data_IF_022075190403
#
_entry.id   IF_022075190403
#
_cell.length_a   1.000
_cell.length_b   1.000
_cell.length_c   1.000
_cell.angle_alpha   90.00
_cell.angle_beta   90.00
_cell.angle_gamma   90.00
#
_symmetry.space_group_name_H-M   'P 1'
#
loop_
_entity.id
_entity.type
_entity.pdbx_description
1 polymer ?
#
# COMPACT_ATOMS: atom_id res chain seq x y z
N UNK A 1 20.48 16.64 -21.47
CA UNK A 1 19.43 16.81 -19.39
C UNK A 1 20.33 16.07 -18.87
N UNK A 2 21.30 15.94 -18.39
CA UNK A 2 21.90 14.70 -16.78
C UNK A 2 21.38 14.86 -15.60
N UNK A 3 20.05 15.20 -15.38
CA UNK A 3 19.50 15.17 -14.28
C UNK A 3 18.64 15.40 -14.06
N UNK A 4 17.46 14.93 -15.02
CA UNK A 4 16.00 15.33 -14.89
C UNK A 4 15.79 13.86 -13.75
N UNK A 5 14.96 14.42 -12.61
CA UNK A 5 14.55 13.43 -11.70
C UNK A 5 13.00 14.28 -11.88
N UNK A 6 11.72 13.09 -12.14
CA UNK A 6 10.51 13.29 -11.92
C UNK A 6 10.35 13.30 -10.23
N UNK A 7 10.95 12.63 -9.79
CA UNK A 7 10.02 12.51 -7.94
C UNK A 7 11.30 12.42 -7.48
N UNK A 8 12.46 13.90 -6.78
CA UNK A 8 13.47 13.43 -6.35
C UNK A 8 12.96 13.17 -4.65
N UNK A 9 13.79 11.94 -3.92
CA UNK A 9 14.07 11.42 -3.22
C UNK A 9 14.44 12.47 -1.65
N UNK A 10 13.33 12.50 -0.63
CA UNK A 10 13.41 13.38 0.23
C UNK A 10 14.64 12.74 0.70
N UNK A 11 15.35 13.51 1.88
CA UNK A 11 16.65 13.23 2.87
C UNK A 11 15.71 12.32 3.84
N UNK A 12 16.91 11.55 4.48
CA UNK A 12 16.16 10.78 5.54
C UNK A 12 15.31 10.99 6.90
N UNK A 13 15.47 12.32 7.10
CA UNK A 13 14.12 13.28 8.09
C UNK A 13 13.27 12.71 7.34
N UNK A 14 12.68 12.55 5.97
CA UNK A 14 11.23 12.92 5.74
C UNK A 14 10.96 11.26 5.99
N UNK A 15 11.19 10.10 6.17
CA UNK A 15 11.19 8.93 6.90
C UNK A 15 10.39 8.82 8.21
N UNK A 16 11.16 9.77 9.21
CA UNK A 16 10.31 10.22 10.40
C UNK A 16 8.99 10.67 10.27
N UNK A 17 9.08 11.97 9.67
CA UNK A 17 7.68 12.97 9.43
C UNK A 17 6.80 11.52 8.66
N UNK A 18 7.07 10.83 7.80
CA UNK A 18 6.27 10.11 6.89
C UNK A 18 5.46 8.90 7.97
N UNK A 19 6.48 8.54 9.08
CA UNK A 19 6.25 7.54 10.00
C UNK A 19 5.33 8.42 10.99
N UNK A 20 5.65 9.08 11.83
CA UNK A 20 4.87 9.96 12.18
C UNK A 20 3.19 10.18 12.01
N UNK A 21 2.99 10.76 10.42
CA UNK A 21 2.24 10.79 10.08
C UNK A 21 1.45 9.85 10.04
N UNK A 22 1.91 8.33 9.52
CA UNK A 22 1.31 7.32 9.55
C UNK A 22 1.09 6.50 10.63
N UNK A 23 2.01 6.98 11.71
CA UNK A 23 1.20 6.15 13.51
C UNK A 23 -0.17 7.40 13.85
N UNK A 24 0.16 8.76 13.51
CA UNK A 24 -0.84 9.35 14.10
C UNK A 24 -2.27 8.90 13.44
N UNK A 25 -2.00 8.69 12.01
CA UNK A 25 -3.47 8.60 10.45
C UNK A 25 -4.13 7.21 11.36
N UNK A 26 -3.12 6.34 11.97
CA UNK A 26 -3.63 4.54 11.85
C UNK A 26 -4.29 4.90 13.58
N UNK A 27 -3.53 5.79 14.63
CA UNK A 27 -4.57 5.97 15.72
C UNK A 27 -5.63 6.58 15.85
N UNK A 28 -5.57 7.29 14.88
CA UNK A 28 -7.22 7.89 14.20
C UNK A 28 -7.92 7.25 13.74
N UNK A 29 -7.54 6.66 12.74
CA UNK A 29 -8.56 5.24 12.54
C UNK A 29 -9.20 4.16 13.53
N UNK A 30 -8.20 4.09 13.89
CA UNK A 30 -8.51 3.38 15.33
C UNK A 30 -9.42 3.56 16.44
N UNK A 31 -9.44 5.03 16.69
CA UNK A 31 -10.34 5.86 17.90
C UNK A 31 -11.50 5.87 16.66
N UNK A 32 -11.59 6.24 15.42
CA UNK A 32 -12.95 5.91 14.94
C UNK A 32 -13.46 4.80 14.49
N UNK A 33 -12.91 3.72 14.60
CA UNK A 33 -13.50 2.54 14.35
C UNK A 33 -14.18 1.79 15.64
N UNK A 34 -13.23 2.21 16.50
CA UNK A 34 -13.62 1.86 18.38
C UNK A 34 -14.94 3.28 18.63
N UNK A 35 -14.96 4.53 18.59
CA UNK A 35 -15.52 5.20 19.32
C UNK A 35 -16.42 5.54 18.46
N UNK A 36 -16.64 5.13 16.76
CA UNK A 36 -17.37 5.81 16.10
C UNK A 36 -17.03 7.02 15.10
N UNK A 37 -17.87 7.10 14.13
CA UNK A 37 -17.76 8.25 13.88
C UNK A 37 -18.01 9.61 14.11
N UNK A 38 -19.33 9.35 14.91
CA UNK A 38 -19.63 11.13 15.32
C UNK A 38 -17.96 11.49 16.62
N UNK A 39 -17.10 11.14 16.07
CA UNK A 39 -16.17 11.13 17.94
C UNK A 39 -15.28 12.78 17.06
N UNK A 40 -15.11 11.92 16.14
CA UNK A 40 -14.24 12.98 15.20
C UNK A 40 -14.36 14.41 14.93
N UNK A 41 -15.26 13.99 13.54
CA UNK A 41 -15.71 15.91 13.15
C UNK A 41 -16.79 15.26 12.48
N UNK A 42 -18.24 15.88 13.03
CA UNK A 42 -19.25 16.01 12.93
C UNK A 42 -20.06 16.66 11.45
N UNK A 43 -19.09 17.15 11.21
CA UNK A 43 -19.62 17.85 10.12
C UNK A 43 -19.06 17.29 8.91
N UNK A 44 -18.59 16.40 8.64
CA UNK A 44 -18.31 15.35 7.63
C UNK A 44 -19.32 13.97 7.39
N UNK A 45 -19.60 13.71 6.56
CA UNK A 45 -20.28 12.21 6.63
C UNK A 45 -19.34 11.04 7.54
N UNK A 46 -19.73 9.98 7.08
CA UNK A 46 -18.91 9.17 8.30
C UNK A 46 -17.94 8.57 7.02
N UNK A 47 -18.61 8.05 5.67
CA UNK A 47 -17.55 7.64 4.53
C UNK A 47 -16.43 8.75 4.30
N UNK A 48 -16.61 10.18 4.23
CA UNK A 48 -16.22 11.27 3.65
C UNK A 48 -14.58 11.33 5.08
N UNK A 49 -14.94 11.46 6.73
CA UNK A 49 -14.02 11.01 7.73
C UNK A 49 -13.48 10.10 7.18
N UNK A 50 -13.57 8.90 6.79
CA UNK A 50 -12.93 7.63 7.31
C UNK A 50 -12.34 7.51 5.31
N UNK A 51 -12.52 8.31 4.83
CA UNK A 51 -11.64 8.31 3.35
C UNK A 51 -10.71 9.44 3.37
N UNK A 52 -10.87 10.35 4.14
CA UNK A 52 -9.83 11.32 4.55
C UNK A 52 -9.37 10.84 5.49
N UNK A 53 -9.27 9.80 6.43
CA UNK A 53 -7.91 9.39 7.64
C UNK A 53 -7.30 8.32 6.36
N UNK A 54 -7.88 7.66 5.44
CA UNK A 54 -7.31 6.80 4.66
C UNK A 54 -5.98 7.41 3.84
N UNK A 55 -6.42 9.14 3.50
CA UNK A 55 -5.45 9.87 2.56
C UNK A 55 -4.00 9.68 3.24
N UNK A 56 -4.63 10.66 4.34
CA UNK A 56 -3.94 11.23 5.22
C UNK A 56 -2.64 9.63 5.77
N UNK A 57 -3.26 8.92 5.93
CA UNK A 57 -2.27 7.65 6.38
C UNK A 57 -1.26 7.07 4.69
N UNK A 58 -1.98 7.61 3.70
CA UNK A 58 -1.82 7.07 1.87
C UNK A 58 -0.43 8.28 2.11
N UNK A 59 -0.49 9.48 2.67
CA UNK A 59 0.29 10.17 2.76
C UNK A 59 1.77 10.19 3.03
N UNK A 60 1.02 9.54 4.60
CA UNK A 60 2.49 9.28 5.48
C UNK A 60 3.44 7.97 4.65
N UNK A 61 2.91 7.05 4.37
CA UNK A 61 3.29 5.99 3.71
C UNK A 61 3.75 6.30 2.60
N UNK A 62 3.78 7.46 1.52
CA UNK A 62 3.82 8.13 0.15
C UNK A 62 5.76 8.40 0.76
N UNK A 63 5.27 9.33 1.91
CA UNK A 63 6.72 10.18 2.42
C UNK A 63 7.84 8.78 2.82
N UNK A 64 7.00 8.18 3.58
CA UNK A 64 8.11 6.35 3.92
C UNK A 64 8.68 6.18 2.12
N UNK A 65 8.30 5.76 1.34
CA UNK A 65 8.51 4.99 0.24
C UNK A 65 9.11 5.75 -0.43
N UNK A 66 9.27 7.04 -0.62
CA UNK A 66 10.13 8.07 -1.14
C UNK A 66 11.02 8.74 -0.45
N UNK A 67 11.49 8.15 0.95
CA UNK A 67 12.63 8.58 1.85
C UNK A 67 14.26 7.93 1.46
N UNK A 68 14.88 8.75 1.59
CA UNK A 68 16.51 8.48 1.16
C UNK A 68 16.42 6.82 2.54
N UNK A 69 17.32 6.02 2.62
CA UNK A 69 17.76 5.35 3.94
C UNK A 69 19.19 5.99 4.51
N UNK A 70 19.46 5.64 5.88
CA UNK A 70 20.66 6.63 6.61
C UNK A 70 22.23 6.19 5.21
N UNK A 71 22.25 5.05 5.07
CA UNK A 71 22.95 4.21 4.11
C UNK A 71 22.34 3.95 2.59
N UNK A 72 22.48 4.87 1.61
CA UNK A 72 21.85 4.93 0.27
C UNK A 72 22.64 4.27 -0.55
N UNK A 73 23.06 2.34 -0.22
CA UNK A 73 24.06 2.20 -1.25
C UNK A 73 23.52 1.25 -2.40
N UNK A 74 23.99 0.69 -3.68
CA UNK A 74 23.89 0.14 -4.82
C UNK A 74 21.93 -0.56 -4.77
N UNK A 75 22.65 -1.97 -3.31
CA UNK A 75 21.99 -2.68 -2.72
C UNK A 75 20.40 -1.70 -2.41
N UNK A 76 20.55 -0.73 -1.53
CA UNK A 76 19.14 -0.26 -1.21
C UNK A 76 18.58 0.36 -2.37
N UNK A 77 19.00 0.63 -3.68
CA UNK A 77 18.52 1.31 -4.61
C UNK A 77 18.05 -0.03 -5.40
N UNK A 78 18.65 -1.32 -5.62
CA UNK A 78 18.08 -2.32 -6.12
C UNK A 78 16.67 -3.07 -5.36
N UNK A 79 16.54 -3.39 -3.81
CA UNK A 79 15.47 -3.36 -2.98
C UNK A 79 14.33 -2.62 -3.28
N UNK A 80 14.89 -1.22 -3.51
CA UNK A 80 13.58 -0.02 -3.81
C UNK A 80 13.42 -0.34 -5.43
N UNK A 81 13.92 -0.61 -6.23
CA UNK A 81 13.71 -0.42 -7.50
C UNK A 81 12.66 -2.10 -7.78
N UNK A 82 12.98 -3.29 -6.57
CA UNK A 82 11.89 -3.68 -6.38
C UNK A 82 10.62 -4.00 -5.92
N UNK A 83 10.92 -3.62 -4.90
CA UNK A 83 9.56 -2.92 -4.24
C UNK A 83 8.74 -1.91 -5.18
N UNK A 84 9.27 -1.10 -5.64
CA UNK A 84 8.53 -0.23 -6.42
C UNK A 84 7.49 -1.34 -7.99
N UNK A 85 8.37 -1.99 -8.12
CA UNK A 85 7.64 -3.48 -9.37
C UNK A 85 6.69 -3.97 -8.56
N UNK A 86 7.05 -4.05 -7.16
CA UNK A 86 6.05 -4.83 -6.87
C UNK A 86 4.83 -3.44 -6.66
N UNK A 87 5.03 -2.51 -5.97
CA UNK A 87 3.86 -1.90 -5.97
C UNK A 87 3.01 -1.90 -7.30
N UNK A 88 3.55 -1.11 -8.36
CA UNK A 88 3.02 -1.25 -9.36
C UNK A 88 2.63 -2.20 -9.96
N UNK A 89 2.62 -3.30 -9.59
CA UNK A 89 1.92 -5.02 -9.86
C UNK A 89 1.01 -4.69 -9.22
N UNK A 90 0.42 -4.27 -7.65
CA UNK A 90 -0.24 -3.93 -6.79
C UNK A 90 -1.48 -3.29 -7.57
N UNK A 91 -0.98 -1.66 -7.79
CA UNK A 91 -1.98 -0.18 -8.34
C UNK A 91 -2.69 -1.52 -9.82
N UNK A 92 -1.93 -1.99 -10.45
CA UNK A 92 -2.68 -2.53 -11.76
C UNK A 92 -3.83 -3.53 -11.41
N UNK A 93 -3.37 -4.32 -10.52
CA UNK A 93 -4.20 -5.43 -9.86
C UNK A 93 -5.36 -5.05 -9.08
N UNK A 94 -5.08 -3.81 -8.34
CA UNK A 94 -6.24 -3.18 -7.42
C UNK A 94 -7.18 -2.33 -8.74
N UNK A 95 -6.49 -1.87 -9.85
CA UNK A 95 -7.37 -1.03 -10.76
C UNK A 95 -7.65 -1.81 -11.27
N UNK A 96 -7.40 -3.25 -11.99
CA UNK A 96 -8.29 -4.37 -13.06
C UNK A 96 -9.43 -4.54 -12.00
N UNK A 97 -9.13 -4.96 -10.85
CA UNK A 97 -10.06 -5.61 -10.08
C UNK A 97 -11.26 -4.45 -9.49
N UNK A 98 -10.94 -3.30 -9.46
CA UNK A 98 -11.62 -2.37 -9.38
C UNK A 98 -12.87 -2.15 -10.49
N UNK A 99 -12.37 -2.00 -11.93
CA UNK A 99 -12.79 -2.16 -13.08
C UNK A 99 -13.91 -3.48 -13.66
N UNK A 100 -13.16 -4.20 -13.75
CA UNK A 100 -13.67 -5.74 -14.12
C UNK A 100 -15.10 -5.83 -13.68
N UNK A 101 -15.98 -5.25 -12.17
CA UNK A 101 -17.10 -5.16 -12.23
C UNK A 101 -17.95 -4.60 -13.42
N UNK A 102 -18.01 -3.74 -13.90
CA UNK A 102 -18.37 -2.63 -14.67
C UNK A 102 -18.34 -3.42 -16.31
N UNK A 103 -17.60 -4.52 -15.97
CA UNK A 103 -18.00 -5.22 -17.28
C UNK A 103 -18.25 -6.26 -17.56
N UNK A 104 -19.17 -7.00 -16.76
CA UNK A 104 -20.02 -8.19 -16.26
C UNK A 104 -21.30 -7.68 -16.30
N UNK A 105 -21.57 -6.74 -15.58
CA UNK A 105 -23.03 -6.30 -15.58
C UNK A 105 -23.87 -5.52 -14.80
N UNK A 106 -25.07 -4.95 -15.39
CA UNK A 106 -25.47 -4.04 -14.42
C UNK A 106 -25.34 -4.60 -12.70
N UNK A 107 -25.39 -5.23 -12.18
CA UNK A 107 -25.40 -5.58 -10.82
C UNK A 107 -24.15 -5.03 -10.44
N UNK A 108 -22.97 -4.91 -11.60
CA UNK A 108 -21.56 -4.58 -11.03
C UNK A 108 -21.57 -3.00 -10.80
N UNK A 109 -22.75 -2.43 -11.65
CA UNK A 109 -22.41 -1.04 -11.60
C UNK A 109 -23.40 -0.60 -10.07
N UNK A 110 -24.17 -1.63 -9.68
CA UNK A 110 -24.88 -1.08 -8.30
C UNK A 110 -23.75 -1.15 -6.56
N UNK A 111 -22.91 -2.25 -6.99
CA UNK A 111 -22.26 -2.79 -6.40
C UNK A 111 -20.77 -1.65 -5.94
N UNK A 112 -20.80 -1.06 -7.23
CA UNK A 112 -19.75 0.09 -7.41
C UNK A 112 -20.39 1.06 -6.72
N UNK A 113 -20.79 1.47 -7.09
CA UNK A 113 -21.73 2.80 -7.11
C UNK A 113 -22.05 3.22 -4.97
N UNK A 114 -22.37 2.08 -4.57
CA UNK A 114 -21.91 2.31 -2.91
C UNK A 114 -20.93 1.79 -1.84
N UNK A 115 -19.82 1.22 -2.55
CA UNK A 115 -18.71 1.07 -2.25
C UNK A 115 -17.04 1.64 -3.04
N UNK A 116 -17.18 2.07 -4.32
CA UNK A 116 -16.22 2.05 -5.08
C UNK A 116 -14.77 3.13 -4.36
N UNK A 117 -15.26 4.49 -3.46
CA UNK A 117 -14.05 5.21 -3.84
C UNK A 117 -13.32 4.63 -2.23
N UNK A 118 -14.08 4.23 -1.19
CA UNK A 118 -13.22 3.73 -0.12
C UNK A 118 -12.59 2.41 -0.71
N UNK A 119 -13.06 1.50 -1.43
CA UNK A 119 -12.36 0.24 -2.05
C UNK A 119 -10.71 0.45 -2.93
N UNK A 120 -11.63 1.70 -3.77
CA UNK A 120 -10.49 2.07 -4.97
C UNK A 120 -9.08 2.92 -4.19
N UNK A 121 -9.62 3.79 -3.03
CA UNK A 121 -8.47 4.45 -2.27
C UNK A 121 -7.89 3.36 -1.76
N UNK A 122 -8.29 2.34 -0.63
CA UNK A 122 -7.70 0.86 -0.03
C UNK A 122 -7.37 -0.16 -1.25
N UNK A 123 -7.63 -0.13 -2.28
CA UNK A 123 -6.63 -1.10 -3.36
C UNK A 123 -6.04 -0.53 -3.98
N UNK A 124 -5.54 0.62 -4.22
CA UNK A 124 -5.11 1.30 -5.51
C UNK A 124 -3.94 2.84 -4.76
N UNK A 125 -4.14 2.63 -3.66
CA UNK A 125 -3.36 3.67 -2.78
C UNK A 125 -2.90 3.05 -1.70
N UNK A 126 -3.75 2.94 -0.75
CA UNK A 126 -3.29 1.65 0.70
C UNK A 126 -2.18 0.94 0.23
N UNK A 127 -2.96 -0.43 0.01
CA UNK A 127 -2.60 -1.65 -0.52
C UNK A 127 -0.87 -1.60 -1.11
N UNK A 128 -1.24 -1.07 -2.44
CA UNK A 128 0.24 -0.82 -3.30
C UNK A 128 1.89 -0.20 -2.09
N UNK A 129 1.18 0.61 -1.70
CA UNK A 129 2.08 1.56 -0.68
C UNK A 129 2.50 0.22 0.64
N UNK A 130 1.60 0.04 1.09
CA UNK A 130 1.95 -0.99 1.72
C UNK A 130 2.95 -2.14 2.04
N UNK A 131 2.41 -3.05 0.18
CA UNK A 131 3.33 -4.19 -0.19
C UNK A 131 4.55 -3.57 -0.62
N UNK A 132 4.97 -2.31 -1.07
CA UNK A 132 6.27 -1.75 -1.09
C UNK A 132 6.63 -1.79 0.09
N UNK A 133 6.15 -0.78 1.15
CA UNK A 133 6.89 -1.00 2.34
C UNK A 133 7.38 -2.59 2.89
N UNK A 134 6.87 -3.52 2.77
CA UNK A 134 6.58 -4.67 3.76
C UNK A 134 7.81 -5.75 2.39
N UNK A 135 7.59 -5.28 1.17
CA UNK A 135 8.69 -5.82 0.24
C UNK A 135 9.92 -5.12 0.30
N UNK A 136 10.32 -3.59 0.54
CA UNK A 136 11.21 -3.00 1.15
C UNK A 136 11.95 -3.71 2.38
N UNK A 137 11.14 -3.28 3.79
CA UNK A 137 11.67 -3.79 4.83
C UNK A 137 12.33 -5.16 4.48
N UNK A 138 11.49 -6.42 4.07
CA UNK A 138 12.17 -7.72 4.13
C UNK A 138 13.33 -7.87 3.05
N UNK A 139 13.25 -7.12 2.15
CA UNK A 139 14.76 -7.07 1.20
C UNK A 139 15.77 -6.31 1.99
N UNK A 140 15.21 -5.72 2.84
CA UNK A 140 16.78 -4.54 3.50
C UNK A 140 17.02 -5.41 4.73
N UNK A 141 16.17 -6.25 5.37
CA UNK A 141 16.45 -6.91 6.93
C UNK A 141 16.58 -8.17 6.70
N UNK A 142 16.29 -8.98 5.80
CA UNK A 142 16.53 -10.46 5.86
C UNK A 142 17.35 -11.02 4.53
N UNK A 143 18.36 -10.20 3.86
CA UNK A 143 18.77 -10.47 2.64
C UNK A 143 19.86 -9.26 2.61
N UNK A 144 20.92 -9.74 3.25
CA UNK A 144 21.83 -8.90 3.28
C UNK A 144 22.76 -8.75 2.21
N UNK A 145 22.94 -9.75 1.41
CA UNK A 145 23.49 -9.89 0.08
C UNK A 145 22.56 -10.31 -1.40
N UNK A 146 21.33 -9.38 -1.22
CA UNK A 146 20.46 -9.30 -2.40
C UNK A 146 22.01 -8.73 -3.59
N UNK A 147 22.15 -10.35 -4.47
CA UNK A 147 22.80 -9.95 -5.82
C UNK A 147 21.01 -10.14 -7.08
N UNK A 148 20.95 -9.03 -7.54
CA UNK A 148 20.25 -8.98 -8.77
C UNK A 148 20.76 -10.50 -9.47
N UNK A 149 19.56 -11.51 -9.38
CA UNK A 149 19.79 -12.74 -10.27
C UNK A 149 18.09 -13.07 -11.00
N UNK A 150 18.47 -12.78 -12.30
CA UNK A 150 17.68 -12.94 -13.51
C UNK A 150 16.91 -13.91 -13.15
N UNK A 151 16.30 -14.59 -12.47
CA UNK A 151 15.47 -15.64 -12.23
C UNK A 151 13.71 -15.83 -12.69
N UNK A 152 13.90 -16.55 -13.23
CA UNK A 152 12.43 -16.74 -13.68
C UNK A 152 11.16 -16.65 -12.79
N UNK A 153 9.99 -16.72 -12.53
CA UNK A 153 8.91 -16.44 -11.72
C UNK A 153 9.59 -18.02 -10.87
N UNK A 154 9.13 -18.80 -11.83
CA UNK A 154 9.17 -20.26 -11.05
C UNK A 154 10.40 -20.59 -10.61
N UNK A 155 11.49 -20.38 -11.24
CA UNK A 155 13.08 -20.70 -10.24
C UNK A 155 12.60 -19.65 -8.91
N UNK A 156 12.49 -18.50 -8.94
CA UNK A 156 12.09 -17.29 -7.64
C UNK A 156 11.39 -18.14 -6.41
N UNK A 157 10.42 -18.95 -7.21
CA UNK A 157 9.30 -19.33 -6.15
C UNK A 157 9.93 -20.88 -5.56
N UNK A 158 10.36 -21.31 -6.89
CA UNK A 158 11.10 -23.10 -5.78
C UNK A 158 12.15 -22.19 -4.91
N UNK A 159 13.36 -21.78 -4.96
CA UNK A 159 14.18 -21.08 -4.01
C UNK A 159 13.40 -20.08 -2.88
N UNK A 160 12.74 -19.49 -2.84
CA UNK A 160 11.73 -18.90 -2.04
C UNK A 160 10.51 -18.98 -1.38
N UNK A 161 10.03 -20.22 -1.25
CA UNK A 161 9.00 -20.57 -0.86
C UNK A 161 7.91 -20.30 0.53
N UNK A 162 9.02 -20.07 1.38
CA UNK A 162 8.53 -19.05 3.20
C UNK A 162 8.34 -17.67 2.81
N UNK A 163 8.96 -16.79 1.60
CA UNK A 163 8.72 -15.43 1.05
C UNK A 163 7.33 -15.59 0.69
N UNK A 164 7.49 -16.05 -0.52
CA UNK A 164 5.82 -16.59 -1.00
C UNK A 164 4.66 -16.95 0.00
N UNK A 165 4.69 -17.89 0.96
CA UNK A 165 3.51 -18.31 1.44
C UNK A 165 3.13 -17.14 2.25
N UNK A 166 4.07 -16.07 2.64
CA UNK A 166 4.02 -15.12 3.85
C UNK A 166 3.39 -13.94 2.29
N UNK A 167 3.64 -13.56 1.41
CA UNK A 167 3.11 -13.13 0.66
C UNK A 167 1.72 -13.43 0.39
N UNK A 168 1.61 -14.60 0.01
CA UNK A 168 0.21 -14.98 -0.01
C UNK A 168 -0.72 -14.78 1.14
N UNK A 169 -0.18 -15.32 2.14
CA UNK A 169 -0.97 -14.78 3.42
C UNK A 169 -1.30 -13.40 4.01
N UNK A 170 -0.54 -12.50 3.08
CA UNK A 170 -0.62 -11.00 3.62
C UNK A 170 -2.03 -10.60 2.52
N UNK A 171 -1.42 -10.45 1.56
CA UNK A 171 -2.38 -10.66 0.42
C UNK A 171 -3.95 -10.83 0.64
N UNK A 172 -4.17 -12.42 1.38
CA UNK A 172 -5.43 -13.14 1.52
C UNK A 172 -5.63 -12.33 2.83
N UNK A 173 -4.77 -11.96 4.00
CA UNK A 173 -5.32 -11.33 4.99
C UNK A 173 -5.77 -9.80 4.55
N UNK A 174 -5.52 -8.82 3.76
CA UNK A 174 -5.54 -7.51 3.20
C UNK A 174 -7.08 -7.60 2.49
N UNK A 175 -6.90 -8.89 1.18
CA UNK A 175 -8.49 -8.94 0.66
C UNK A 175 -9.64 -9.13 1.90
N UNK A 176 -9.02 -10.54 2.52
CA UNK A 176 -10.40 -10.77 3.28
C UNK A 176 -10.67 -9.30 4.66
N UNK A 177 -9.75 -8.93 4.70
CA UNK A 177 -9.99 -7.43 5.65
C UNK A 177 -11.08 -6.43 4.62
N UNK A 178 -10.62 -6.00 3.42
CA UNK A 178 -11.40 -5.38 2.78
C UNK A 178 -12.82 -5.81 2.43
N UNK A 179 -13.16 -6.69 2.65
CA UNK A 179 -14.43 -7.56 2.35
C UNK A 179 -15.33 -7.31 3.59
N UNK A 180 -14.49 -7.61 4.66
CA UNK A 180 -14.97 -7.51 5.50
C UNK A 180 -15.64 -5.97 6.06
N UNK A 181 -14.78 -5.10 5.60
CA UNK A 181 -15.55 -3.76 5.86
C UNK A 181 -16.07 -3.12 5.13
N UNK A 182 -16.21 -3.82 3.77
CA UNK A 182 -17.20 -3.37 2.60
C UNK A 182 -18.75 -4.42 3.31
N UNK A 183 -18.76 -5.39 3.91
CA UNK A 183 -20.18 -6.22 4.62
C UNK A 183 -20.12 -5.80 5.88
N UNK A 184 -19.49 -5.11 6.81
CA UNK A 184 -19.78 -4.81 7.65
C UNK A 184 -20.71 -3.24 7.70
N UNK A 185 -20.89 -2.59 6.77
CA UNK A 185 -22.01 -1.52 5.71
C UNK A 185 -23.20 -1.90 5.69
#
# INVERSE_FOLDING_TARGET
>A
MNYFTLFPLQGYWGKFVGLAISIVSLLLLLIYTLAGPTFLLKVFSPEKQLVSLLWLFSIGLFMLSFSKEKIDDERVQLVRYTALRGMVLMCFIGLFSSFSPLMIDDLGMSLMAKGSTLALVLMVIVAPLLTYQVIFNIGLHLNTDWVYNDLSAEDNLKKNPKFFLFYIIFITLLLTGILILNVLK
#
